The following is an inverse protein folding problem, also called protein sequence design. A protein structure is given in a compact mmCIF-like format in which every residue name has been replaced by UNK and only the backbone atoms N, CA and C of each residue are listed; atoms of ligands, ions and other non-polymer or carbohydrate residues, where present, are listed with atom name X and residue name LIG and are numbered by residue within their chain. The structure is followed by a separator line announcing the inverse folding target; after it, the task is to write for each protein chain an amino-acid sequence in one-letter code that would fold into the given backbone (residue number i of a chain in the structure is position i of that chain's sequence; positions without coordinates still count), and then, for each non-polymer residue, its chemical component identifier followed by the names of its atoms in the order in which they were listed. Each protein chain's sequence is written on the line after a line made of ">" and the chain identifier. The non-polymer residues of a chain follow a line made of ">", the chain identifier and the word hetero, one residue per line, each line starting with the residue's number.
data_IF_158755884068
#
_entry.id   IF_158755884068
#
_cell.length_a   1.000
_cell.length_b   1.000
_cell.length_c   1.000
_cell.angle_alpha   90.00
_cell.angle_beta   90.00
_cell.angle_gamma   90.00
#
_symmetry.space_group_name_H-M   'P 1'
#
loop_
_entity.id
_entity.type
_entity.pdbx_description
1 polymer ?
#
# COMPACT_ATOMS: atom_id res chain seq x y z
N UNK A 1 7.33 4.73 2.76
CA UNK A 1 6.00 4.81 1.94
C UNK A 1 6.52 5.68 0.67
N UNK A 2 6.73 6.42 0.45
CA UNK A 2 7.04 7.14 -0.88
C UNK A 2 7.94 6.90 -1.29
N UNK A 3 9.21 5.57 -1.61
CA UNK A 3 9.40 4.88 -2.62
C UNK A 3 8.74 3.72 -2.37
N UNK A 4 7.88 3.20 -1.93
CA UNK A 4 6.88 2.30 -2.24
C UNK A 4 6.10 2.20 -3.22
N UNK A 5 5.21 3.25 -3.01
CA UNK A 5 4.53 3.68 -3.71
C UNK A 5 4.76 4.41 -5.59
N UNK A 6 5.42 5.59 -5.24
CA UNK A 6 6.37 5.74 -6.11
C UNK A 6 6.59 4.43 -7.24
N UNK A 7 7.30 3.62 -6.99
CA UNK A 7 7.72 2.23 -7.75
C UNK A 7 5.83 1.25 -7.99
N UNK A 8 5.38 1.28 -6.87
CA UNK A 8 4.22 0.41 -7.77
C UNK A 8 3.25 1.01 -8.44
N UNK A 9 3.34 2.08 -8.58
CA UNK A 9 2.94 3.66 -10.29
C UNK A 9 3.93 3.17 -11.44
N UNK A 10 5.34 2.86 -11.27
CA UNK A 10 5.98 2.63 -12.34
C UNK A 10 6.12 1.16 -12.84
N UNK A 11 5.45 0.09 -11.98
CA UNK A 11 5.47 -1.17 -12.29
C UNK A 11 3.97 -1.29 -12.90
N UNK A 12 3.11 -0.66 -12.25
CA UNK A 12 1.33 -0.60 -12.79
C UNK A 12 1.21 0.04 -13.93
N UNK A 13 2.01 0.37 -14.52
CA UNK A 13 2.02 1.41 -16.04
C UNK A 13 2.17 0.04 -17.17
N UNK A 14 2.66 -0.53 -16.99
CA UNK A 14 2.84 -1.57 -17.50
C UNK A 14 1.94 -2.82 -17.29
N UNK A 15 0.81 -3.16 -17.94
CA UNK A 15 -0.44 -4.00 -17.50
C UNK A 15 0.13 -5.57 -17.31
N UNK A 16 0.54 -5.95 -18.55
CA UNK A 16 1.43 -7.63 -18.61
C UNK A 16 2.24 -7.58 -17.44
N UNK A 17 2.88 -6.95 -16.95
CA UNK A 17 3.88 -7.18 -16.02
C UNK A 17 3.98 -7.00 -14.32
N UNK A 18 2.29 -6.76 -14.16
CA UNK A 18 2.15 -6.54 -13.10
C UNK A 18 0.12 -6.68 -13.06
N UNK A 19 -0.46 -6.97 -13.60
CA UNK A 19 -1.72 -7.11 -13.45
C UNK A 19 -2.58 -7.27 -12.72
N UNK A 20 -3.49 -6.35 -12.16
CA UNK A 20 -4.51 -6.37 -11.34
C UNK A 20 -5.13 -7.20 -11.03
N UNK A 21 -5.38 -8.01 -11.62
CA UNK A 21 -6.21 -9.50 -11.66
C UNK A 21 -6.15 -10.44 -13.03
N UNK A 22 -6.02 -11.67 -12.97
CA UNK A 22 -6.28 -12.88 -13.97
C UNK A 22 -7.64 -13.19 -13.97
N UNK A 23 -8.20 -12.77 -14.95
CA UNK A 23 -9.56 -13.05 -15.43
C UNK A 23 -10.26 -14.36 -15.83
N UNK A 24 -8.94 -15.32 -15.85
CA UNK A 24 -9.30 -16.54 -16.01
C UNK A 24 -8.25 -17.29 -15.74
N UNK A 25 -8.56 -18.88 -15.04
CA UNK A 25 -7.35 -19.89 -14.67
C UNK A 25 -6.10 -19.97 -15.34
N UNK A 26 -5.47 -20.25 -14.67
CA UNK A 26 -3.73 -20.45 -15.01
C UNK A 26 -4.09 -21.23 -16.58
N UNK A 27 -2.92 -20.99 -17.18
CA UNK A 27 -3.12 -22.66 -18.61
C UNK A 27 -2.78 -23.90 -17.91
N UNK A 28 -3.25 -25.26 -17.85
CA UNK A 28 -2.85 -26.31 -17.43
C UNK A 28 -2.03 -27.19 -18.01
N UNK A 29 -2.16 -26.93 -19.95
CA UNK A 29 -0.71 -27.74 -20.49
C UNK A 29 -0.03 -26.69 -21.39
N UNK A 30 1.12 -27.09 -21.45
CA UNK A 30 2.76 -25.86 -21.95
C UNK A 30 2.10 -26.17 -23.62
N UNK A 31 2.14 -24.89 -24.49
CA UNK A 31 2.20 -24.74 -25.34
C UNK A 31 0.71 -24.58 -26.12
N UNK A 32 -0.56 -24.82 -25.51
CA UNK A 32 -1.93 -24.80 -25.99
C UNK A 32 -2.22 -23.11 -26.00
N UNK A 33 -1.55 -22.08 -25.47
CA UNK A 33 -2.05 -20.73 -25.61
C UNK A 33 -1.83 -19.88 -26.59
N UNK A 34 -2.77 -19.17 -27.26
CA UNK A 34 -2.41 -18.23 -28.01
C UNK A 34 -2.44 -16.87 -27.86
N UNK A 35 -2.00 -16.13 -28.34
CA UNK A 35 -2.12 -14.23 -28.18
C UNK A 35 -3.17 -13.76 -28.09
N UNK A 36 -4.21 -14.31 -28.43
CA UNK A 36 -5.58 -14.23 -28.06
C UNK A 36 -5.93 -14.81 -26.14
N UNK A 37 -5.53 -15.99 -26.57
CA UNK A 37 -5.78 -16.46 -24.89
C UNK A 37 -5.30 -15.43 -23.93
N UNK A 38 -3.72 -15.18 -24.19
CA UNK A 38 -3.27 -14.10 -23.29
C UNK A 38 -3.58 -12.70 -22.46
N UNK A 39 -4.53 -12.02 -24.28
CA UNK A 39 -4.96 -11.05 -24.14
C UNK A 39 -6.08 -11.17 -23.19
N UNK A 40 -6.99 -12.66 -23.36
CA UNK A 40 -7.98 -12.70 -22.76
C UNK A 40 -7.78 -13.04 -21.01
N UNK A 41 -6.94 -13.10 -20.64
CA UNK A 41 -6.40 -13.38 -19.12
C UNK A 41 -6.30 -11.92 -18.41
N UNK A 42 -5.95 -10.78 -19.34
CA UNK A 42 -5.45 -9.56 -18.74
C UNK A 42 -6.91 -8.83 -18.35
N UNK A 43 -6.49 -7.54 -17.94
CA UNK A 43 -7.59 -7.05 -17.30
C UNK A 43 -7.68 -5.89 -19.05
N UNK A 44 -9.56 -5.56 -18.05
CA UNK A 44 -9.76 -4.79 -20.12
C UNK A 44 -9.00 -3.28 -19.65
N UNK A 45 -9.28 -2.16 -20.65
CA UNK A 45 -8.64 -1.22 -20.82
C UNK A 45 -9.50 -0.30 -19.54
N UNK A 46 -11.14 -0.47 -19.13
CA UNK A 46 -11.52 0.12 -18.60
C UNK A 46 -11.21 0.36 -16.86
N UNK A 47 -11.12 -1.41 -17.01
CA UNK A 47 -10.20 -1.82 -15.15
C UNK A 47 -8.80 -1.22 -14.92
N UNK A 48 -8.45 -1.59 -15.90
CA UNK A 48 -6.80 -0.57 -16.34
C UNK A 48 -6.86 0.67 -15.89
N UNK A 49 -7.52 1.68 -16.49
CA UNK A 49 -7.45 3.05 -16.48
C UNK A 49 -8.12 3.47 -14.92
N UNK A 50 -9.09 2.32 -14.68
CA UNK A 50 -9.46 3.02 -13.18
C UNK A 50 -8.38 2.29 -12.19
N UNK A 51 -7.73 1.76 -12.22
CA UNK A 51 -6.60 1.26 -11.27
C UNK A 51 -5.18 1.96 -11.45
N UNK A 52 -4.63 2.58 -12.06
CA UNK A 52 -4.00 3.75 -12.50
C UNK A 52 -4.72 4.96 -11.97
N UNK A 53 -5.84 5.31 -11.99
CA UNK A 53 -6.08 6.95 -11.74
C UNK A 53 -6.25 6.46 -10.15
N UNK A 54 -6.76 5.09 -9.67
CA UNK A 54 -6.20 5.27 -8.12
C UNK A 54 -4.97 5.11 -7.61
N UNK A 55 -4.19 4.30 -8.30
CA UNK A 55 -2.40 4.29 -7.92
C UNK A 55 -2.31 5.41 -8.20
N UNK A 56 -2.05 6.35 -9.03
CA UNK A 56 -1.73 7.71 -9.24
C UNK A 56 -2.35 8.80 -8.56
N UNK A 57 -4.21 8.76 -8.21
CA UNK A 57 -4.17 9.41 -7.00
C UNK A 57 -3.36 9.34 -5.72
N UNK A 58 -3.19 8.12 -4.77
CA UNK A 58 -2.71 7.42 -3.84
C UNK A 58 -0.47 8.47 -4.01
N UNK A 59 -0.34 8.21 -5.31
CA UNK A 59 0.93 8.91 -5.79
C UNK A 59 1.43 10.46 -5.52
N UNK A 60 -0.37 10.55 -6.01
CA UNK A 60 -0.16 12.56 -5.43
C UNK A 60 0.49 13.14 -3.99
N UNK A 61 1.30 14.10 -4.37
CA UNK A 61 2.11 14.88 -3.23
C UNK A 61 1.08 15.49 -2.13
N UNK A 62 0.17 15.71 -2.20
CA UNK A 62 -0.65 15.76 -1.09
C UNK A 62 -0.91 14.84 -0.37
N UNK A 63 -0.71 13.41 -1.01
CA UNK A 63 -1.18 12.74 -0.04
C UNK A 63 -0.11 11.85 1.00
N UNK A 64 1.28 12.23 0.13
CA UNK A 64 2.52 12.02 0.66
C UNK A 64 2.70 12.89 2.08
N UNK A 65 2.42 14.45 1.84
CA UNK A 65 2.28 15.32 2.79
C UNK A 65 1.91 14.97 3.99
N UNK A 66 0.08 14.38 3.94
CA UNK A 66 -0.51 14.22 4.99
C UNK A 66 -0.37 12.87 5.77
N UNK A 67 0.82 11.76 5.11
CA UNK A 67 0.90 11.02 5.77
C UNK A 67 2.29 11.46 6.92
N UNK A 68 3.17 12.61 5.86
CA UNK A 68 4.37 12.86 6.95
C UNK A 68 3.69 13.47 7.80
N UNK A 69 2.88 14.35 7.93
CA UNK A 69 1.95 15.19 9.13
C UNK A 69 1.43 14.09 9.90
N UNK A 70 0.82 13.00 9.48
CA UNK A 70 -0.17 12.12 10.85
C UNK A 70 1.12 11.50 11.63
N UNK A 71 2.36 10.96 10.88
CA UNK A 71 3.60 10.89 11.28
C UNK A 71 4.38 11.61 12.41
N UNK A 72 4.64 12.71 12.02
CA UNK A 72 4.82 13.67 13.16
C UNK A 72 4.30 14.22 14.17
N UNK A 73 2.81 14.07 13.96
CA UNK A 73 1.65 14.14 15.33
C UNK A 73 1.95 13.25 15.85
N UNK A 74 2.28 11.82 15.54
CA UNK A 74 2.44 10.75 16.05
C UNK A 74 3.32 10.74 17.27
N UNK A 75 4.86 11.20 16.38
CA UNK A 75 5.89 11.08 17.58
C UNK A 75 5.76 12.29 18.59
N UNK A 76 5.29 13.21 18.34
CA UNK A 76 5.10 14.33 19.53
C UNK A 76 3.92 13.75 20.50
N UNK A 77 3.29 12.75 20.38
CA UNK A 77 2.42 12.21 21.25
C UNK A 77 2.87 10.93 22.07
N UNK A 78 4.40 10.32 21.05
CA UNK A 78 4.87 9.58 21.78
C UNK A 78 5.85 10.06 22.87
N UNK A 79 6.43 11.00 22.26
CA UNK A 79 7.40 11.73 23.31
C UNK A 79 6.53 12.49 24.58
N UNK A 80 5.45 12.82 24.34
CA UNK A 80 4.35 13.55 25.54
C UNK A 80 4.09 12.18 26.20
N UNK A 81 3.98 11.14 26.08
CA UNK A 81 3.54 9.67 27.20
C UNK A 81 4.80 9.15 27.59
N UNK A 82 6.03 9.56 26.91
CA UNK A 82 7.29 9.15 27.30
C UNK A 82 7.63 10.17 28.76
N UNK A 83 7.32 11.59 28.63
CA UNK A 83 7.92 12.49 29.50
C UNK A 83 6.87 12.31 30.27
N UNK A 84 5.32 11.84 30.74
CA UNK A 84 4.23 11.64 31.52
C UNK A 84 4.82 10.60 32.27
N UNK A 85 4.90 9.45 31.40
CA UNK A 85 5.53 8.23 32.29
C UNK A 85 6.43 8.25 33.01
N UNK A 86 7.33 9.29 32.96
CA UNK A 86 9.07 9.27 33.77
C UNK A 86 8.85 9.55 35.06
N UNK A 87 7.46 10.22 35.46
CA UNK A 87 6.70 11.48 36.68
C UNK A 87 5.96 10.21 37.26
N UNK A 88 5.36 8.71 36.76
CA UNK A 88 4.25 8.07 37.38
C UNK A 88 5.49 6.41 38.03
N UNK A 89 5.17 6.49 38.97
CA UNK A 89 5.77 5.23 40.05
C UNK A 89 5.11 4.25 39.17
N UNK A 90 4.18 3.85 38.38
CA UNK A 90 3.42 2.64 37.09
C UNK A 90 3.33 3.50 35.98
N UNK A 91 4.16 3.19 35.16
CA UNK A 91 3.79 3.81 34.08
C UNK A 91 3.01 2.81 32.83
N UNK A 92 1.96 3.74 31.70
CA UNK A 92 1.29 3.22 31.20
C UNK A 92 1.52 3.50 29.73
N UNK A 93 2.21 2.15 29.29
CA UNK A 93 3.10 2.36 27.71
C UNK A 93 2.02 1.71 26.49
N UNK A 94 1.25 1.27 26.55
CA UNK A 94 0.48 0.07 25.80
C UNK A 94 -0.38 1.06 24.59
N UNK A 95 -0.28 2.84 25.21
CA UNK A 95 -0.97 3.21 24.05
C UNK A 95 0.24 4.26 23.24
N UNK A 96 1.77 4.00 23.78
CA UNK A 96 2.32 4.75 22.80
C UNK A 96 2.88 4.26 21.48
N UNK A 97 2.40 5.39 20.44
CA UNK A 97 1.88 4.68 19.00
C UNK A 97 3.26 4.08 18.67
N UNK A 98 4.52 4.26 18.96
CA UNK A 98 5.70 3.37 18.63
C UNK A 98 5.72 1.70 19.37
N UNK A 99 4.52 1.72 20.02
CA UNK A 99 4.55 0.23 20.40
C UNK A 99 3.26 -0.49 19.97
N UNK A 100 2.41 0.32 18.74
CA UNK A 100 1.05 0.12 18.11
C UNK A 100 1.56 -0.62 17.02
N UNK A 101 1.42 -1.66 16.91
CA UNK A 101 1.06 -2.34 15.24
C UNK A 101 -0.15 -1.48 14.34
N UNK A 102 0.18 -1.06 13.15
CA UNK A 102 -0.54 -0.61 12.41
C UNK A 102 -1.60 -1.95 12.10
N UNK A 103 -1.92 -2.84 12.36
CA UNK A 103 -2.47 -4.33 11.90
C UNK A 103 -2.67 -5.47 12.74
N UNK A 104 -3.97 -5.79 13.11
CA UNK A 104 -4.26 -6.98 13.80
C UNK A 104 -3.44 -7.93 13.30
N UNK A 105 -2.29 -8.88 13.66
CA UNK A 105 -1.61 -10.03 13.16
C UNK A 105 -1.37 -11.08 14.73
N UNK A 106 -2.71 -11.85 14.81
CA UNK A 106 -2.33 -12.91 15.23
C UNK A 106 -2.92 -14.38 14.71
#
# INVERSE_FOLDING_TARGET
>A
YKMILSRCLDFAFWVPNCPVAMLRPPPQVKGAVTEDDIMSFLPDVNTTCRVLMALNGLSQPLFLLLLEEVQAQLRDISDAIAERNSQLELPYPYLSPERIENSVAI
#
